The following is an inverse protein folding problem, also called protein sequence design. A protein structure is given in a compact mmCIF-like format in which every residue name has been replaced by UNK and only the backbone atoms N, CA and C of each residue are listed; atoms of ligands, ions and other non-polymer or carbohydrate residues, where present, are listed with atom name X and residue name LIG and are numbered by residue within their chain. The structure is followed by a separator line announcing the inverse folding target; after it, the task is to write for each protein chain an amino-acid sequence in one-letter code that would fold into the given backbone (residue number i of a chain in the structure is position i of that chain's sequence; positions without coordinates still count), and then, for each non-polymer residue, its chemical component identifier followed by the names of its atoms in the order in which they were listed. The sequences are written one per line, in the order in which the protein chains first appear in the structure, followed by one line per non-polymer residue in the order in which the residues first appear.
data_IF_483931832333
#
_entry.id   IF_483931832333
#
_cell.length_a   1.000
_cell.length_b   1.000
_cell.length_c   1.000
_cell.angle_alpha   90.00
_cell.angle_beta   90.00
_cell.angle_gamma   90.00
#
_symmetry.space_group_name_H-M   'P 1'
#
loop_
_entity.id
_entity.type
_entity.pdbx_description
1 polymer ?
#
# COMPACT_ATOMS: atom_id res chain seq x y z
N UNK A 1 -13.09 12.36 11.64
CA UNK A 1 -12.31 11.39 12.18
C UNK A 1 -12.71 10.06 12.26
N UNK A 2 -12.71 8.91 11.39
CA UNK A 2 -13.01 7.76 12.07
C UNK A 2 -12.88 6.83 13.24
N UNK A 3 -13.52 6.81 14.41
CA UNK A 3 -12.96 6.28 15.47
C UNK A 3 -12.57 4.87 15.34
N UNK A 4 -12.41 3.83 14.44
CA UNK A 4 -11.92 2.38 14.13
C UNK A 4 -10.60 2.80 14.15
N UNK A 5 -10.18 4.12 13.13
CA UNK A 5 -8.74 4.68 12.92
C UNK A 5 -7.75 4.88 13.62
N UNK A 6 -8.98 5.93 14.73
CA UNK A 6 -8.29 6.54 15.93
C UNK A 6 -7.41 5.02 16.67
N UNK A 7 -8.58 4.29 16.99
CA UNK A 7 -8.21 3.11 17.56
C UNK A 7 -7.18 1.92 17.21
N UNK A 8 -7.22 2.25 15.66
CA UNK A 8 -6.29 1.76 15.07
C UNK A 8 -5.09 1.76 15.50
N UNK A 9 -4.61 3.47 15.21
CA UNK A 9 -3.54 4.54 15.66
C UNK A 9 -2.90 3.97 16.51
N UNK A 10 -3.70 4.01 17.79
CA UNK A 10 -3.60 3.49 19.33
C UNK A 10 -2.67 2.18 19.43
N UNK A 11 -3.24 0.95 18.85
CA UNK A 11 -2.48 0.00 18.66
C UNK A 11 -1.43 -0.50 18.33
N UNK A 12 -1.08 0.30 17.19
CA UNK A 12 0.02 0.62 16.26
C UNK A 12 1.03 1.18 17.09
N UNK A 13 0.92 2.19 17.75
CA UNK A 13 1.62 2.65 18.85
C UNK A 13 1.89 1.79 19.73
N UNK A 14 1.04 1.32 20.42
CA UNK A 14 1.35 0.13 21.14
C UNK A 14 1.89 -1.19 20.66
N UNK A 15 2.32 -1.00 19.57
CA UNK A 15 2.83 -2.11 19.09
C UNK A 15 2.54 -3.73 19.03
N UNK A 16 0.81 -3.13 18.91
CA UNK A 16 0.51 -4.71 18.50
C UNK A 16 0.45 -5.49 17.51
N UNK A 17 0.60 -4.94 16.30
CA UNK A 17 0.78 -5.55 15.02
C UNK A 17 2.36 -6.18 14.70
N UNK A 18 3.06 -5.82 15.43
CA UNK A 18 4.53 -5.55 14.89
C UNK A 18 5.14 -7.04 15.39
N UNK A 19 5.44 -7.31 14.18
CA UNK A 19 6.59 -8.85 14.35
C UNK A 19 8.12 -8.38 15.59
N UNK A 20 8.42 -9.67 15.81
CA UNK A 20 9.60 -9.84 17.21
C UNK A 20 11.21 -9.25 16.69
N UNK A 21 11.10 -9.06 15.12
CA UNK A 21 12.36 -8.44 15.23
C UNK A 21 12.35 -6.81 15.45
N UNK A 22 10.99 -5.82 14.70
CA UNK A 22 10.47 -4.50 15.24
C UNK A 22 10.59 -4.16 16.85
N UNK A 23 9.98 -5.04 17.28
CA UNK A 23 9.58 -4.99 19.08
C UNK A 23 11.39 -4.91 19.46
N UNK A 24 12.03 -5.69 19.39
CA UNK A 24 13.27 -5.44 19.45
C UNK A 24 14.53 -4.67 19.46
N UNK A 25 14.42 -3.80 18.11
CA UNK A 25 14.77 -3.18 17.51
C UNK A 25 13.99 -1.95 17.60
N UNK A 26 13.01 -1.27 18.99
CA UNK A 26 12.69 0.05 18.94
C UNK A 26 12.27 0.07 20.33
N UNK A 27 12.11 1.11 20.95
CA UNK A 27 11.90 1.81 22.37
C UNK A 27 10.26 1.94 22.20
N UNK A 28 9.24 0.93 23.57
CA UNK A 28 8.10 0.75 23.67
C UNK A 28 7.73 2.54 24.48
N UNK A 29 6.98 3.67 23.66
CA UNK A 29 7.02 4.58 24.43
C UNK A 29 5.56 4.66 24.50
N UNK A 30 4.18 3.93 24.22
CA UNK A 30 3.05 3.78 24.95
C UNK A 30 2.64 2.60 25.58
N UNK A 31 1.89 2.50 26.24
CA UNK A 31 0.67 1.03 26.67
C UNK A 31 -0.24 2.02 26.12
N UNK A 32 -1.21 0.94 25.80
CA UNK A 32 -2.57 1.02 25.56
C UNK A 32 -3.68 -0.26 25.73
N UNK A 33 -4.57 0.43 26.73
CA UNK A 33 -5.19 -0.56 27.95
C UNK A 33 -6.28 0.23 28.03
N UNK A 34 -7.70 -0.49 28.29
CA UNK A 34 -9.02 -0.05 28.48
C UNK A 34 -9.46 1.13 27.75
N UNK A 35 -9.07 1.23 26.15
CA UNK A 35 -9.22 2.45 25.41
C UNK A 35 -8.28 4.04 26.10
N UNK A 36 -7.42 3.68 26.42
CA UNK A 36 -6.52 5.30 27.43
C UNK A 36 -5.31 4.96 26.99
N UNK A 37 -4.41 5.85 27.02
CA UNK A 37 -3.20 5.56 26.12
C UNK A 37 -2.12 5.76 27.64
N UNK A 38 -1.18 5.38 27.84
CA UNK A 38 -0.04 5.17 28.99
C UNK A 38 1.51 6.08 28.85
N UNK A 39 2.11 6.99 28.61
CA UNK A 39 3.38 6.91 28.92
C UNK A 39 4.39 5.75 29.63
N UNK A 40 5.31 5.00 28.24
CA UNK A 40 5.98 4.14 29.66
C UNK A 40 7.12 5.02 30.08
N UNK A 41 7.51 5.15 31.18
CA UNK A 41 9.03 5.58 32.14
C UNK A 41 9.99 6.07 31.30
N UNK A 42 10.29 4.96 30.58
CA UNK A 42 11.39 5.29 29.53
C UNK A 42 11.00 6.48 28.06
N UNK A 43 9.72 6.43 27.71
CA UNK A 43 9.51 8.05 27.27
C UNK A 43 9.22 8.79 27.95
N UNK A 44 8.56 8.78 29.43
CA UNK A 44 8.95 9.72 29.73
C UNK A 44 10.06 10.24 30.29
N UNK A 45 11.11 9.44 30.29
CA UNK A 45 12.27 10.22 30.75
C UNK A 45 12.81 10.66 29.38
N UNK A 46 12.83 10.53 28.20
CA UNK A 46 13.06 10.54 26.92
C UNK A 46 12.47 12.02 27.20
N UNK A 47 11.29 12.43 27.16
CA UNK A 47 10.62 13.75 26.38
C UNK A 47 11.09 14.86 27.45
N UNK A 48 11.15 14.86 29.10
CA UNK A 48 11.77 15.10 29.99
C UNK A 48 13.10 15.68 30.06
N UNK A 49 14.32 14.93 28.64
CA UNK A 49 15.81 15.36 28.37
C UNK A 49 15.30 16.42 27.61
N UNK A 50 16.03 17.74 28.07
CA UNK A 50 16.12 19.36 27.71
C UNK A 50 16.80 19.20 26.32
N UNK A 51 17.91 17.98 26.08
CA UNK A 51 18.30 18.36 25.06
C UNK A 51 17.59 17.49 24.02
N UNK A 52 17.46 16.06 24.21
CA UNK A 52 16.15 15.54 23.03
C UNK A 52 14.99 15.97 23.17
N UNK A 53 14.40 16.65 23.79
CA UNK A 53 13.35 17.32 23.40
C UNK A 53 12.86 18.27 22.11
N UNK A 54 13.94 19.00 22.02
CA UNK A 54 14.25 19.97 21.02
C UNK A 54 14.14 19.66 19.63
N UNK A 55 14.99 18.44 19.57
CA UNK A 55 14.49 17.04 18.31
C UNK A 55 13.89 16.42 18.00
N UNK A 56 12.90 16.31 19.36
CA UNK A 56 11.81 15.50 18.90
C UNK A 56 10.32 16.53 18.55
N UNK A 57 10.72 17.06 19.10
CA UNK A 57 9.60 18.94 19.16
C UNK A 57 9.85 19.08 17.57
N UNK A 58 11.19 19.37 16.83
CA UNK A 58 11.19 19.62 15.40
C UNK A 58 11.06 18.51 14.45
N UNK A 59 10.67 17.67 14.67
CA UNK A 59 11.01 15.80 14.22
C UNK A 59 9.28 16.19 13.69
N UNK A 60 8.69 15.72 14.95
CA UNK A 60 7.44 16.30 15.05
C UNK A 60 6.89 17.39 13.87
N UNK A 61 7.10 18.63 14.24
CA UNK A 61 7.05 20.12 13.70
C UNK A 61 7.14 19.70 11.99
N UNK A 62 8.46 18.97 12.01
CA UNK A 62 8.64 18.94 10.15
C UNK A 62 7.59 18.00 9.74
N UNK A 63 7.44 17.02 10.70
CA UNK A 63 6.51 15.74 10.02
C UNK A 63 5.18 16.41 9.60
N UNK A 64 4.27 17.16 10.83
CA UNK A 64 2.95 17.70 10.40
C UNK A 64 2.94 18.90 9.50
N UNK A 65 4.49 19.68 9.30
CA UNK A 65 4.07 20.30 8.18
C UNK A 65 4.46 20.15 6.64
N UNK A 66 5.19 18.71 6.65
CA UNK A 66 5.37 18.16 5.32
C UNK A 66 3.74 17.50 5.00
N UNK A 67 3.09 16.81 6.36
CA UNK A 67 2.06 16.18 6.11
C UNK A 67 0.77 17.29 5.37
N UNK A 68 0.69 18.36 5.88
CA UNK A 68 -0.70 19.61 5.81
C UNK A 68 0.02 20.35 4.18
N UNK A 69 1.19 20.53 3.75
CA UNK A 69 1.96 20.59 2.63
C UNK A 69 1.50 19.25 1.45
N UNK A 70 1.61 18.00 1.60
CA UNK A 70 1.63 17.21 0.94
C UNK A 70 0.18 16.34 0.71
N UNK A 71 -0.70 16.22 1.54
CA UNK A 71 -2.02 15.73 1.63
C UNK A 71 -3.03 16.87 2.47
N UNK A 72 -2.47 17.98 2.81
CA UNK A 72 -3.67 19.01 3.33
C UNK A 72 -4.90 19.00 3.48
N UNK A 73 -5.91 18.81 3.73
CA UNK A 73 -6.94 18.78 4.84
C UNK A 73 -7.89 17.77 4.12
N UNK A 74 -7.71 17.46 2.95
CA UNK A 74 -8.23 15.89 2.34
C UNK A 74 -8.36 14.81 2.65
N UNK A 75 -9.40 14.14 3.07
CA UNK A 75 -9.49 12.93 3.09
C UNK A 75 -10.00 12.18 2.32
N UNK A 76 -8.43 11.12 1.74
CA UNK A 76 -8.79 10.17 0.89
C UNK A 76 -9.48 8.94 1.23
N UNK A 77 -10.15 8.53 1.93
CA UNK A 77 -11.15 7.55 2.01
C UNK A 77 -9.99 6.34 3.29
N UNK A 78 -10.57 5.64 3.81
CA UNK A 78 -10.15 4.20 3.88
C UNK A 78 -10.38 3.27 2.79
N UNK A 79 -9.19 2.59 2.60
CA UNK A 79 -7.60 2.90 3.01
C UNK A 79 -7.51 4.11 2.84
N UNK A 80 -6.56 4.81 3.48
CA UNK A 80 -6.11 6.30 3.15
C UNK A 80 -5.38 6.37 2.04
N UNK A 81 -5.75 6.48 0.81
CA UNK A 81 -4.42 6.39 -0.57
C UNK A 81 -4.89 7.71 -1.67
N UNK A 82 -4.16 8.42 -1.66
CA UNK A 82 -4.08 9.64 -2.24
C UNK A 82 -3.65 9.09 -3.94
N UNK A 83 -4.22 9.51 -4.97
CA UNK A 83 -3.83 9.13 -6.17
C UNK A 83 -2.23 9.89 -6.77
N UNK A 84 -1.97 8.64 -7.16
CA UNK A 84 -0.24 9.06 -7.74
C UNK A 84 0.52 9.29 -6.72
N UNK A 85 0.55 9.40 -5.69
CA UNK A 85 1.78 9.00 -4.97
C UNK A 85 2.29 8.26 -4.28
N UNK A 86 3.36 8.23 -3.84
CA UNK A 86 4.29 7.03 -4.03
C UNK A 86 4.20 6.21 -2.76
N UNK A 87 3.67 4.47 -2.56
CA UNK A 87 3.83 3.85 -1.24
C UNK A 87 4.80 2.66 -1.29
N UNK A 88 5.31 2.00 -0.13
CA UNK A 88 5.46 1.04 -0.01
C UNK A 88 4.69 -0.22 0.31
N UNK A 89 4.77 -1.19 0.34
CA UNK A 89 3.69 -2.56 0.47
C UNK A 89 3.37 -2.32 1.78
N UNK A 90 4.82 -1.79 2.75
CA UNK A 90 4.12 -1.64 4.38
C UNK A 90 3.38 -0.87 4.99
N UNK A 91 3.58 0.22 3.69
CA UNK A 91 2.38 1.13 4.43
C UNK A 91 0.93 1.30 4.74
N UNK A 92 0.76 0.23 3.61
CA UNK A 92 -0.76 -0.31 3.78
C UNK A 92 -1.11 -1.42 4.44
N UNK A 93 0.04 -1.87 5.32
CA UNK A 93 -0.58 -2.27 6.96
C UNK A 93 -1.53 -1.06 8.10
N UNK A 94 -0.65 0.21 7.41
CA UNK A 94 -1.42 1.66 8.78
C UNK A 94 -2.66 2.00 7.73
N UNK A 95 -2.30 2.38 6.68
CA UNK A 95 -3.16 2.89 5.56
C UNK A 95 -4.66 2.43 5.68
N UNK A 96 -4.32 0.64 5.72
CA UNK A 96 -6.04 0.10 5.59
C UNK A 96 -6.45 -0.29 6.76
N UNK A 97 -6.23 -0.12 7.83
CA UNK A 97 -6.07 -0.54 9.51
C UNK A 97 -5.93 -1.67 9.73
N UNK A 98 -5.21 -2.31 9.26
CA UNK A 98 -4.70 -4.01 9.30
C UNK A 98 -4.29 -4.43 10.63
N UNK A 99 -5.09 -5.06 11.06
CA UNK A 99 -5.04 -5.70 12.68
C UNK A 99 -4.51 -7.09 12.53
N UNK A 100 -3.61 -7.39 11.86
CA UNK A 100 -2.60 -8.22 11.69
C UNK A 100 -1.14 -7.65 11.65
N UNK A 101 0.03 -8.81 11.61
CA UNK A 101 1.66 -8.27 11.78
C UNK A 101 1.64 -7.99 10.11
N UNK A 102 1.69 -6.52 10.52
CA UNK A 102 2.56 -5.13 9.60
C UNK A 102 3.62 -6.00 8.64
N UNK A 103 4.53 -6.63 9.22
CA UNK A 103 5.28 -7.18 7.82
C UNK A 103 4.84 -8.38 7.27
N UNK A 104 3.88 -8.86 6.95
CA UNK A 104 2.95 -9.60 6.47
C UNK A 104 2.57 -9.16 5.18
N UNK A 105 2.64 -7.36 5.07
CA UNK A 105 2.59 -6.68 3.78
C UNK A 105 3.66 -6.82 3.18
N UNK A 106 4.15 -7.79 2.54
CA UNK A 106 5.45 -8.38 2.05
C UNK A 106 5.68 -9.37 1.18
N UNK A 107 5.99 -9.54 -0.24
CA UNK A 107 6.61 -10.39 -0.43
C UNK A 107 5.40 -11.34 -1.55
N UNK A 108 4.24 -10.94 -1.76
CA UNK A 108 3.11 -11.10 -2.16
C UNK A 108 2.83 -10.06 -3.37
N UNK A 109 2.56 -10.16 -4.95
CA UNK A 109 1.64 -8.94 -5.47
C UNK A 109 0.54 -9.03 -5.36
N UNK A 110 -0.20 -9.49 -4.71
CA UNK A 110 -1.45 -9.25 -4.28
C UNK A 110 -1.75 -9.87 -3.04
N UNK A 111 -2.46 -8.60 -2.40
CA UNK A 111 -2.77 -8.73 -0.63
C UNK A 111 -4.42 -8.27 -0.21
N UNK A 112 -4.66 -8.39 0.58
CA UNK A 112 -6.27 -7.75 1.31
C UNK A 112 -6.31 -8.16 2.52
N UNK A 113 -7.25 -6.80 2.65
CA UNK A 113 -7.80 -6.35 3.59
C UNK A 113 -9.34 -6.16 3.90
N UNK A 114 -9.85 -7.27 3.68
CA UNK A 114 -11.68 -7.46 3.94
C UNK A 114 -11.86 -7.15 2.63
N UNK A 115 -12.38 -6.43 1.94
CA UNK A 115 -12.69 -6.06 0.45
C UNK A 115 -11.92 -5.33 -0.07
N UNK A 116 -10.46 -4.46 0.50
CA UNK A 116 -9.95 -3.91 0.17
C UNK A 116 -8.54 -4.81 -0.64
N UNK A 117 -8.44 -4.68 -1.91
CA UNK A 117 -7.54 -5.74 -2.44
C UNK A 117 -5.95 -5.00 -3.09
N UNK A 118 -5.04 -5.28 -2.42
CA UNK A 118 -3.57 -4.52 -3.05
C UNK A 118 -3.01 -5.36 -3.82
N UNK A 119 -3.25 -4.69 -5.58
CA UNK A 119 -2.28 -5.14 -6.60
C UNK A 119 -1.00 -4.39 -6.86
N UNK A 120 0.26 -5.26 -6.64
CA UNK A 120 1.42 -4.47 -6.68
C UNK A 120 2.05 -5.62 -8.10
N UNK A 121 2.31 -4.20 -8.75
CA UNK A 121 2.44 -4.74 -9.96
C UNK A 121 4.23 -3.80 -10.33
N UNK A 122 4.50 -4.89 -10.90
CA UNK A 122 6.00 -4.11 -11.31
C UNK A 122 5.84 -4.71 -13.30
N UNK A 123 6.21 -3.98 -13.98
CA UNK A 123 5.98 -3.45 -15.20
C UNK A 123 7.10 -3.93 -15.80
N UNK A 124 8.96 -4.33 -15.37
CA UNK A 124 9.80 -4.72 -16.14
C UNK A 124 10.50 -5.35 -14.99
N UNK A 125 10.64 -6.83 -15.53
CA UNK A 125 10.96 -8.26 -14.49
C UNK A 125 12.45 -7.87 -15.00
N UNK A 126 13.27 -7.84 -14.18
CA UNK A 126 14.63 -7.84 -13.99
C UNK A 126 15.41 -8.56 -15.60
N UNK A 127 16.72 -7.75 -15.89
CA UNK A 127 17.76 -8.01 -17.48
C UNK A 127 17.81 -9.23 -16.81
N UNK A 128 17.47 -10.18 -18.17
CA UNK A 128 17.72 -11.62 -18.51
C UNK A 128 17.16 -12.33 -18.86
N UNK A 129 15.26 -11.94 -18.50
CA UNK A 129 14.95 -12.65 -18.95
C UNK A 129 13.84 -12.47 -20.33
N UNK A 130 14.09 -13.14 -21.73
CA UNK A 130 13.96 -13.17 -22.83
C UNK A 130 12.71 -11.83 -23.23
N UNK A 131 12.82 -10.48 -23.56
CA UNK A 131 12.07 -9.36 -23.70
C UNK A 131 10.82 -9.54 -24.80
N UNK A 132 10.80 -11.20 -25.14
CA UNK A 132 9.62 -12.07 -26.36
C UNK A 132 8.57 -12.66 -25.13
N UNK A 133 9.00 -12.79 -23.85
CA UNK A 133 8.22 -13.50 -22.51
C UNK A 133 7.10 -12.83 -21.96
N UNK A 134 6.58 -11.95 -23.10
CA UNK A 134 5.05 -11.54 -22.09
C UNK A 134 4.82 -10.36 -21.68
N UNK A 135 5.22 -9.53 -21.23
CA UNK A 135 4.35 -8.05 -20.68
C UNK A 135 2.75 -8.44 -20.06
N UNK A 136 2.72 -9.87 -19.37
CA UNK A 136 1.01 -9.74 -18.80
C UNK A 136 0.46 -8.77 -18.30
N UNK A 137 1.51 -8.09 -17.43
CA UNK A 137 0.91 -6.73 -16.70
C UNK A 137 0.93 -5.38 -17.35
N UNK A 138 -0.03 -4.69 -17.82
CA UNK A 138 0.52 -3.31 -18.98
C UNK A 138 -0.73 -2.40 -18.85
N UNK A 139 -0.56 -1.43 -19.29
CA UNK A 139 -1.37 -0.39 -19.59
C UNK A 139 -1.81 -0.67 -21.06
N UNK A 140 -3.11 -0.41 -21.55
CA UNK A 140 -3.57 -0.70 -22.44
C UNK A 140 -4.02 0.53 -22.88
N UNK A 141 -4.00 1.63 -22.25
CA UNK A 141 -4.51 3.46 -22.10
C UNK A 141 -4.32 4.15 -21.03
N UNK A 142 -4.41 5.48 -20.94
CA UNK A 142 -4.47 5.92 -19.46
C UNK A 142 -5.66 5.92 -18.43
N UNK A 143 -6.89 5.02 -19.37
CA UNK A 143 -8.15 4.28 -18.31
C UNK A 143 -8.19 3.08 -18.74
N UNK A 144 -7.07 2.22 -18.63
CA UNK A 144 -7.41 0.51 -19.26
C UNK A 144 -5.86 -0.11 -18.80
N UNK A 145 -5.98 -1.44 -17.73
CA UNK A 145 -4.82 -1.94 -17.40
C UNK A 145 -5.25 -3.02 -17.28
N UNK A 146 -4.24 -4.11 -17.98
CA UNK A 146 -4.14 -5.58 -17.81
C UNK A 146 -3.37 -6.09 -17.15
N UNK A 147 -4.08 -6.83 -15.91
CA UNK A 147 -3.36 -7.29 -14.96
C UNK A 147 -3.56 -8.81 -14.86
N UNK A 148 -2.56 -9.77 -14.90
CA UNK A 148 -2.16 -11.21 -14.39
C UNK A 148 -2.43 -11.38 -12.68
N UNK A 149 -3.03 -12.00 -12.30
CA UNK A 149 -3.58 -12.96 -11.75
C UNK A 149 -1.97 -13.79 -10.71
N UNK A 150 -2.21 -13.85 -9.54
CA UNK A 150 -1.27 -14.50 -8.94
C UNK A 150 -1.06 -16.27 -9.74
N UNK A 151 -0.37 -16.65 -9.99
CA UNK A 151 -0.58 -17.84 -10.56
C UNK A 151 -1.57 -19.09 -10.03
N UNK A 152 -1.38 -19.43 -8.93
CA UNK A 152 -2.27 -20.09 -8.03
C UNK A 152 -4.14 -19.43 -7.74
N UNK A 153 -4.19 -18.75 -8.53
CA UNK A 153 -5.63 -17.98 -8.50
C UNK A 153 -6.17 -18.67 -9.74
N UNK A 154 -7.34 -19.63 -9.43
CA UNK A 154 -8.44 -20.06 -10.11
C UNK A 154 -9.59 -19.10 -10.29
N UNK A 155 -10.75 -19.35 -11.12
CA UNK A 155 -11.54 -18.65 -11.46
C UNK A 155 -12.83 -18.76 -10.32
N UNK A 156 -12.78 -20.33 -10.37
CA UNK A 156 -13.47 -21.11 -9.40
C UNK A 156 -13.67 -20.62 -7.77
N UNK A 157 -12.14 -20.29 -7.32
CA UNK A 157 -11.97 -19.66 -6.06
C UNK A 157 -12.63 -18.37 -5.24
N UNK A 158 -12.79 -18.31 -4.33
CA UNK A 158 -13.36 -17.05 -4.05
C UNK A 158 -12.50 -15.62 -4.05
N UNK A 159 -11.21 -16.14 -4.37
CA UNK A 159 -10.39 -14.82 -4.72
C UNK A 159 -10.36 -14.49 -6.36
N UNK A 160 -10.61 -15.84 -6.82
CA UNK A 160 -10.87 -15.57 -8.57
C UNK A 160 -12.22 -14.58 -8.67
N UNK A 161 -13.17 -15.17 -7.64
CA UNK A 161 -14.52 -14.17 -8.25
C UNK A 161 -14.38 -13.01 -7.43
N UNK A 162 -14.04 -12.36 -6.51
CA UNK A 162 -13.82 -11.63 -5.82
C UNK A 162 -12.96 -10.13 -7.33
N UNK A 163 -12.18 -10.81 -7.55
CA UNK A 163 -11.15 -10.42 -8.73
C UNK A 163 -11.92 -9.80 -9.97
N UNK A 164 -12.75 -11.36 -10.62
CA UNK A 164 -13.74 -11.29 -11.64
C UNK A 164 -14.99 -10.70 -11.67
N UNK A 165 -15.54 -10.63 -10.93
CA UNK A 165 -16.93 -9.77 -10.04
C UNK A 165 -16.89 -8.68 -9.55
N UNK A 166 -15.58 -8.14 -9.24
CA UNK A 166 -15.08 -7.19 -8.01
C UNK A 166 -16.45 -6.26 -8.24
N UNK A 167 -16.91 -5.49 -8.61
CA UNK A 167 -18.12 -4.54 -8.86
C UNK A 167 -18.95 -5.11 -8.28
N UNK A 168 -19.53 -6.62 -8.36
CA UNK A 168 -20.69 -6.89 -8.06
C UNK A 168 -20.58 -7.68 -6.50
N UNK A 169 -19.48 -7.98 -6.48
CA UNK A 169 -18.86 -8.47 -4.79
C UNK A 169 -18.80 -7.48 -3.73
N UNK A 170 -18.51 -6.00 -4.43
CA UNK A 170 -17.98 -4.98 -3.57
C UNK A 170 -16.58 -4.76 -3.38
N UNK A 171 -16.28 -5.54 -3.99
CA UNK A 171 -14.32 -5.63 -3.56
C UNK A 171 -13.74 -4.42 -4.46
N UNK A 172 -13.08 -3.71 -3.75
CA UNK A 172 -11.92 -2.92 -4.25
C UNK A 172 -10.58 -3.41 -4.99
N UNK A 173 -10.18 -3.22 -6.38
CA UNK A 173 -8.85 -3.56 -6.90
C UNK A 173 -8.14 -2.37 -6.89
N UNK A 174 -7.28 -2.14 -5.76
CA UNK A 174 -6.29 -0.81 -5.96
C UNK A 174 -4.70 -1.33 -6.66
N UNK A 175 -4.15 -0.80 -7.32
CA UNK A 175 -3.17 -0.79 -8.73
C UNK A 175 -2.37 0.24 -7.66
N UNK A 176 -1.09 -0.66 -7.65
CA UNK A 176 -0.05 -0.33 -6.99
C UNK A 176 1.15 -0.08 -8.02
N UNK A 177 1.74 0.82 -9.17
CA UNK A 177 2.57 0.02 -10.23
C UNK A 177 3.99 0.97 -10.27
N UNK A 178 5.01 0.40 -10.11
CA UNK A 178 6.27 0.77 -10.93
C UNK A 178 7.21 -0.07 -11.70
N UNK A 179 7.70 0.93 -12.38
CA UNK A 179 8.60 0.88 -13.76
C UNK A 179 9.84 -0.39 -13.64
N UNK A 180 10.00 -0.59 -12.46
CA UNK A 180 11.65 -1.25 -12.07
C UNK A 180 11.31 -1.42 -10.41
N UNK A 181 11.91 -2.83 -10.73
CA UNK A 181 11.48 -3.11 -9.08
C UNK A 181 12.72 -2.57 -8.15
N UNK A 182 14.29 -2.16 -8.72
CA UNK A 182 15.14 -2.10 -7.96
C UNK A 182 16.08 -1.08 -9.37
N UNK A 183 16.62 -0.34 -8.23
CA UNK A 183 17.07 0.78 -9.43
C UNK A 183 18.87 1.26 -8.86
N UNK A 184 19.91 1.15 -8.99
CA UNK A 184 21.25 0.93 -7.93
C UNK A 184 21.03 0.46 -6.78
N UNK A 185 20.81 -0.83 -6.67
CA UNK A 185 19.92 -1.97 -5.50
C UNK A 185 19.42 -1.01 -4.62
N UNK A 186 18.53 -0.26 -5.33
CA UNK A 186 17.30 0.72 -4.23
C UNK A 186 16.06 -0.02 -4.57
N UNK A 187 15.57 -0.32 -3.81
CA UNK A 187 14.04 -1.00 -4.03
C UNK A 187 13.12 0.36 -4.50
N UNK A 188 12.23 0.23 -5.73
CA UNK A 188 11.91 1.63 -6.11
C UNK A 188 10.32 1.35 -5.35
N UNK A 189 9.97 2.27 -5.13
CA UNK A 189 8.39 2.35 -4.61
C UNK A 189 7.34 2.44 -5.56
N UNK A 190 5.96 2.05 -4.70
CA UNK A 190 4.60 2.02 -5.95
C UNK A 190 4.52 3.15 -5.96
N UNK A 191 3.81 3.29 -7.75
CA UNK A 191 2.63 4.63 -7.41
C UNK A 191 1.31 4.24 -7.35
N UNK A 192 0.54 4.50 -6.44
CA UNK A 192 -0.93 4.06 -6.47
C UNK A 192 -1.83 4.88 -7.68
N UNK A 193 -2.57 4.27 -8.75
CA UNK A 193 -2.54 4.76 -9.80
C UNK A 193 -4.62 4.77 -9.84
N UNK A 194 -4.83 4.25 -8.59
CA UNK A 194 -6.65 4.42 -8.21
C UNK A 194 -7.15 2.85 -8.41
N UNK A 195 -8.48 3.07 -8.48
CA UNK A 195 -8.84 1.51 -8.33
C UNK A 195 -9.48 1.23 -9.72
N UNK A 196 -9.47 -0.45 -9.82
CA UNK A 196 -10.06 -0.45 -11.30
C UNK A 196 -11.21 -1.84 -11.38
N UNK A 197 -12.25 -1.75 -12.24
CA UNK A 197 -13.07 -2.30 -12.49
C UNK A 197 -13.08 -3.77 -13.31
N UNK A 198 -12.93 -4.90 -13.15
CA UNK A 198 -12.84 -5.65 -14.02
C UNK A 198 -14.22 -5.98 -15.24
N UNK A 199 -13.55 -5.77 -16.41
CA UNK A 199 -15.02 -5.43 -17.91
C UNK A 199 -14.16 -6.42 -18.39
N UNK A 200 -13.24 -7.24 -18.76
CA UNK A 200 -12.79 -8.80 -19.79
C UNK A 200 -12.40 -9.60 -18.35
N UNK A 201 -12.19 -10.50 -18.50
CA UNK A 201 -11.09 -11.99 -18.20
C UNK A 201 -11.23 -12.85 -19.08
N UNK A 202 -10.06 -13.54 -18.79
CA UNK A 202 -9.52 -14.37 -19.27
C UNK A 202 -8.32 -15.49 -19.28
N UNK A 203 -8.85 -16.88 -18.85
CA UNK A 203 -7.62 -17.94 -18.29
C UNK A 203 -8.21 -18.51 -17.21
N UNK A 204 -7.97 -19.88 -17.04
CA UNK A 204 -8.24 -20.24 -15.82
C UNK A 204 -8.06 -20.19 -14.43
N UNK A 205 -6.59 -20.44 -15.02
CA UNK A 205 -5.13 -20.30 -13.55
C UNK A 205 -4.11 -19.99 -14.37
N UNK A 206 -3.10 -19.00 -14.52
CA UNK A 206 -3.89 -18.01 -14.03
C UNK A 206 -5.11 -17.16 -14.24
N UNK A 207 -5.49 -16.35 -14.29
CA UNK A 207 -6.72 -15.17 -14.57
C UNK A 207 -5.82 -14.16 -15.12
N UNK A 208 -6.38 -13.63 -16.60
CA UNK A 208 -5.74 -12.22 -17.04
C UNK A 208 -7.32 -11.18 -17.15
N UNK A 209 -6.72 -10.13 -16.55
CA UNK A 209 -7.95 -9.42 -16.42
C UNK A 209 -8.20 -7.71 -17.09
N UNK A 210 -8.70 -6.89 -17.76
CA UNK A 210 -8.48 -5.96 -18.14
C UNK A 210 -9.34 -5.05 -17.13
N UNK A 211 -8.61 -4.44 -16.77
CA UNK A 211 -9.48 -3.09 -15.69
C UNK A 211 -9.70 -1.79 -16.24
N UNK A 212 -10.96 -1.40 -16.11
CA UNK A 212 -11.18 0.17 -16.10
C UNK A 212 -11.15 0.36 -15.13
N UNK A 213 -10.00 1.93 -15.27
CA UNK A 213 -9.76 2.77 -14.34
C UNK A 213 -10.66 3.64 -13.68
N UNK A 214 -10.92 3.85 -12.18
CA UNK A 214 -12.20 4.84 -12.11
C UNK A 214 -11.49 6.06 -12.41
N UNK A 215 -9.93 5.93 -12.31
CA UNK A 215 -9.37 7.47 -12.69
C UNK A 215 -8.56 7.29 -13.71
N UNK A 216 -8.29 8.27 -15.08
CA UNK A 216 -7.71 8.19 -15.96
C UNK A 216 -6.38 9.03 -15.48
N UNK A 217 -5.44 8.02 -15.68
CA UNK A 217 -4.00 8.62 -15.16
C UNK A 217 -3.20 9.22 -15.91
N UNK A 218 -2.47 10.37 -15.56
CA UNK A 218 -2.14 11.33 -16.03
C UNK A 218 -1.08 11.32 -16.92
N UNK A 219 -0.79 11.69 -18.22
CA UNK A 219 -0.04 11.93 -19.43
C UNK A 219 1.32 11.81 -18.93
N UNK A 220 1.67 12.37 -18.28
CA UNK A 220 2.92 12.33 -17.37
C UNK A 220 3.37 10.66 -16.97
N UNK A 221 2.81 10.60 -15.83
CA UNK A 221 2.80 9.52 -15.04
C UNK A 221 2.80 8.66 -16.26
N UNK A 222 1.57 8.15 -17.24
CA UNK A 222 1.52 7.08 -18.11
C UNK A 222 2.78 6.93 -19.12
N UNK A 223 3.10 8.03 -19.46
CA UNK A 223 4.61 7.97 -20.14
C UNK A 223 5.57 7.63 -19.12
N UNK A 224 6.08 7.75 -18.16
CA UNK A 224 7.04 7.45 -17.09
C UNK A 224 7.14 5.60 -17.36
N UNK A 225 5.90 5.69 -17.15
CA UNK A 225 5.67 3.74 -17.44
C UNK A 225 5.51 3.46 -18.92
N UNK A 226 5.57 3.96 -19.49
CA UNK A 226 5.11 3.07 -21.23
C UNK A 226 6.82 3.00 -21.68
N UNK A 227 7.19 4.58 -21.69
CA UNK A 227 8.35 4.82 -22.57
C UNK A 227 9.91 4.57 -22.31
N UNK A 228 10.00 3.37 -22.78
CA UNK A 228 11.66 2.96 -22.34
C UNK A 228 12.63 3.97 -22.38
N UNK A 229 13.04 4.25 -21.87
CA UNK A 229 14.23 5.28 -20.88
C UNK A 229 15.26 4.26 -22.11
#
# INVERSE_FOLDING_TARGET
MDEGSVRHAFECLNHQYWDSVMIKQRVKLIEYKEDTLYRTDRFEAIINNKEYRKYIEDAINYGIFRYEKEFQEEYYGLPFLKLYEQYKMVDLALLSNYRKIHSSFRGSGLLSNGNEYFLFIDLHKEEGIEERINYKDKFLSENYFQWQSPNATKQDSDRGKNIIFNKDRNVNLHLFVRKYKEIDKKAQPYIYIGKGDTVEYEGEKPITVKLKLQNEVPTKIYREFVEKI
#
